data_IF_719217801607
#
_entry.id   IF_719217801607
#
_cell.length_a   1.000
_cell.length_b   1.000
_cell.length_c   1.000
_cell.angle_alpha   90.00
_cell.angle_beta   90.00
_cell.angle_gamma   90.00
#
_symmetry.space_group_name_H-M   'P 1'
#
loop_
_entity.id
_entity.type
_entity.pdbx_description
1 polymer ?
#
# COMPACT_ATOMS: atom_id res chain seq x y z
N UNK A 1 -30.01 7.71 -16.00
CA UNK A 1 -28.40 7.34 -15.49
C UNK A 1 -28.64 5.90 -14.65
N UNK A 2 -27.22 5.53 -14.86
CA UNK A 2 -26.71 4.48 -14.40
C UNK A 2 -26.56 4.37 -12.89
N UNK A 3 -25.79 6.19 -11.76
CA UNK A 3 -25.72 6.94 -10.73
C UNK A 3 -26.18 7.67 -10.81
N UNK A 4 -25.68 8.10 -9.60
CA UNK A 4 -25.97 9.50 -9.13
C UNK A 4 -25.39 10.35 -8.90
N UNK A 5 -24.50 11.89 -9.05
CA UNK A 5 -22.99 12.09 -8.56
C UNK A 5 -24.09 13.60 -7.60
N UNK A 6 -23.56 14.23 -6.73
CA UNK A 6 -23.04 15.64 -6.29
C UNK A 6 -22.69 16.71 -6.91
N UNK A 7 -23.23 17.81 -7.11
CA UNK A 7 -22.87 19.16 -8.25
C UNK A 7 -21.51 19.33 -7.63
N UNK A 8 -21.49 19.63 -5.85
CA UNK A 8 -19.99 19.86 -5.45
C UNK A 8 -18.80 18.87 -5.82
N UNK A 9 -19.43 17.17 -6.37
CA UNK A 9 -18.13 16.67 -7.12
C UNK A 9 -19.07 15.92 -7.84
N UNK A 10 -19.08 16.42 -9.39
CA UNK A 10 -19.50 15.62 -10.00
C UNK A 10 -18.62 14.28 -10.75
N UNK A 11 -17.52 13.95 -10.30
CA UNK A 11 -16.85 13.09 -11.01
C UNK A 11 -17.00 11.91 -9.69
N UNK A 12 -17.50 11.89 -8.59
CA UNK A 12 -17.58 10.88 -7.93
C UNK A 12 -19.53 10.70 -7.74
N UNK A 13 -19.29 9.23 -8.95
CA UNK A 13 -21.00 8.65 -9.10
C UNK A 13 -21.22 7.48 -7.57
N UNK A 14 -22.58 7.25 -7.29
CA UNK A 14 -22.32 6.31 -6.52
C UNK A 14 -23.42 5.68 -7.35
N UNK A 15 -23.44 4.25 -7.48
CA UNK A 15 -24.11 3.34 -8.45
C UNK A 15 -25.05 2.56 -6.86
N UNK A 16 -26.25 3.13 -7.22
CA UNK A 16 -27.16 1.80 -6.40
C UNK A 16 -27.33 0.33 -6.11
N UNK A 17 -26.93 0.20 -7.19
CA UNK A 17 -27.57 -0.99 -8.04
C UNK A 17 -26.36 -1.40 -9.14
N UNK A 18 -26.20 -2.75 -9.09
CA UNK A 18 -25.15 -3.64 -10.07
C UNK A 18 -25.95 -2.88 -11.74
N UNK A 19 -25.00 -3.10 -12.56
CA UNK A 19 -25.32 -2.57 -13.57
C UNK A 19 -25.50 -3.83 -14.39
N UNK A 20 -25.33 -4.81 -14.02
CA UNK A 20 -25.18 -6.62 -15.12
C UNK A 20 -26.41 -7.24 -14.28
N UNK A 21 -26.86 -7.76 -13.21
CA UNK A 21 -27.55 -7.99 -12.31
C UNK A 21 -28.43 -7.59 -11.40
N UNK A 22 -28.64 -5.83 -11.13
CA UNK A 22 -29.24 -5.24 -10.55
C UNK A 22 -29.34 -5.35 -9.26
N UNK A 23 -28.59 -6.11 -8.51
CA UNK A 23 -28.80 -6.22 -7.43
C UNK A 23 -27.80 -4.78 -6.60
N UNK A 24 -28.35 -4.92 -5.15
CA UNK A 24 -28.09 -3.26 -4.63
C UNK A 24 -26.50 -3.50 -4.00
N UNK A 25 -25.77 -2.99 -4.32
CA UNK A 25 -24.21 -2.25 -4.14
C UNK A 25 -24.03 -1.03 -3.98
N UNK A 26 -24.51 -0.35 -3.70
CA UNK A 26 -24.48 1.23 -3.16
C UNK A 26 -22.71 1.54 -3.41
N UNK A 27 -21.98 1.16 -5.18
CA UNK A 27 -21.13 0.84 -5.55
C UNK A 27 -20.25 2.83 -5.76
N UNK A 28 -19.59 3.41 -4.73
CA UNK A 28 -19.05 4.26 -5.10
C UNK A 28 -17.51 4.43 -6.24
N UNK A 29 -17.71 5.22 -7.38
CA UNK A 29 -16.56 5.27 -8.48
C UNK A 29 -16.50 6.52 -8.53
N UNK A 30 -14.91 7.03 -8.79
CA UNK A 30 -14.25 8.10 -9.03
C UNK A 30 -13.97 7.97 -10.63
N UNK A 31 -14.76 8.80 -11.53
CA UNK A 31 -14.53 9.30 -12.79
C UNK A 31 -13.30 10.17 -12.69
N UNK A 32 -12.19 10.34 -13.46
CA UNK A 32 -11.61 11.39 -13.73
C UNK A 32 -12.11 12.31 -14.46
N UNK A 33 -11.92 13.64 -14.72
CA UNK A 33 -12.08 14.34 -15.79
C UNK A 33 -11.21 14.54 -17.01
N UNK A 34 -11.64 14.59 -18.06
CA UNK A 34 -11.13 14.39 -19.12
C UNK A 34 -9.61 15.02 -19.31
N UNK A 35 -9.37 16.39 -18.52
CA UNK A 35 -8.51 17.57 -18.54
C UNK A 35 -7.42 16.72 -17.17
N UNK A 36 -7.79 16.08 -16.12
CA UNK A 36 -6.95 15.25 -15.50
C UNK A 36 -5.81 14.46 -15.67
N UNK A 37 -4.65 15.31 -15.56
CA UNK A 37 -3.27 14.31 -15.81
C UNK A 37 -2.93 13.06 -14.60
N UNK A 38 -2.08 12.44 -15.33
CA UNK A 38 -1.37 11.00 -14.32
C UNK A 38 -0.93 11.88 -13.06
N UNK A 39 -0.80 11.78 -12.19
CA UNK A 39 -0.23 11.75 -11.17
C UNK A 39 0.04 10.91 -10.48
N UNK A 40 1.98 10.64 -10.08
CA UNK A 40 2.22 9.06 -9.46
C UNK A 40 3.17 9.14 -8.34
N UNK A 41 3.08 8.81 -7.02
CA UNK A 41 3.71 8.95 -6.08
C UNK A 41 4.46 7.11 -5.99
N UNK A 42 5.90 7.29 -5.89
CA UNK A 42 6.80 6.42 -6.09
C UNK A 42 7.48 6.04 -4.87
N UNK A 43 7.55 5.25 -3.62
CA UNK A 43 8.39 5.30 -2.28
C UNK A 43 9.03 4.32 -2.62
N UNK A 44 10.61 4.78 -2.39
CA UNK A 44 11.44 3.63 -2.35
C UNK A 44 11.49 2.83 -0.89
N UNK A 45 12.24 1.79 -1.10
CA UNK A 45 12.42 0.90 0.54
C UNK A 45 13.91 1.72 1.12
N UNK A 46 13.84 1.57 2.27
CA UNK A 46 15.06 1.45 2.97
C UNK A 46 14.81 1.23 4.32
N UNK A 47 14.16 0.45 4.96
CA UNK A 47 14.22 -0.11 6.37
C UNK A 47 13.67 0.87 6.89
N UNK A 48 14.65 1.04 8.27
CA UNK A 48 14.13 1.64 9.10
C UNK A 48 13.64 3.59 8.61
N UNK A 49 14.91 3.56 7.39
CA UNK A 49 14.38 5.16 6.93
C UNK A 49 12.81 4.89 6.19
N UNK A 50 11.99 4.01 6.03
CA UNK A 50 11.07 4.19 5.20
C UNK A 50 10.09 5.60 6.30
N UNK A 51 10.41 6.00 7.57
CA UNK A 51 10.11 7.24 8.06
C UNK A 51 10.34 8.70 7.39
N UNK A 52 11.00 8.37 6.43
CA UNK A 52 11.61 9.82 5.22
C UNK A 52 10.52 10.35 4.53
N UNK A 53 9.63 9.44 3.40
CA UNK A 53 8.33 9.70 3.01
C UNK A 53 7.23 10.30 3.50
N UNK A 54 7.00 9.64 4.41
CA UNK A 54 6.02 10.60 5.60
C UNK A 54 6.17 11.80 5.84
N UNK A 55 7.60 12.41 6.50
CA UNK A 55 8.08 13.16 6.78
C UNK A 55 7.79 14.21 5.60
N UNK A 56 9.02 14.33 4.72
CA UNK A 56 8.52 14.87 3.46
C UNK A 56 7.27 15.19 2.59
N UNK A 57 6.10 14.09 2.43
CA UNK A 57 4.60 13.99 2.24
C UNK A 57 4.06 15.21 3.44
N UNK A 58 4.07 14.95 4.75
CA UNK A 58 3.58 15.80 5.48
C UNK A 58 4.06 17.65 5.54
N UNK A 59 5.70 17.59 5.21
CA UNK A 59 5.66 19.21 4.60
C UNK A 59 5.27 19.60 3.30
N UNK A 60 4.88 19.00 2.45
CA UNK A 60 4.10 19.09 1.07
C UNK A 60 2.59 19.72 1.41
N UNK A 61 2.35 18.62 2.29
CA UNK A 61 0.91 18.92 2.80
C UNK A 61 0.82 19.96 3.72
N UNK A 62 1.50 20.72 4.33
CA UNK A 62 1.62 21.66 5.09
C UNK A 62 1.59 22.81 4.11
N UNK A 63 2.45 22.78 3.34
CA UNK A 63 2.97 23.64 2.47
C UNK A 63 1.65 24.12 1.57
N UNK A 64 0.98 22.83 0.63
CA UNK A 64 -0.54 22.88 -0.13
C UNK A 64 -1.57 23.77 0.69
N UNK A 65 -1.05 23.70 2.31
CA UNK A 65 -2.60 24.35 3.24
C UNK A 65 -3.77 24.14 2.67
N UNK A 66 -4.21 23.15 1.85
CA UNK A 66 -5.89 22.73 1.19
C UNK A 66 -6.52 22.09 2.37
N UNK A 67 -7.82 21.58 2.41
CA UNK A 67 -8.79 20.94 3.20
C UNK A 67 -8.83 19.35 2.48
N UNK A 68 -7.56 19.10 1.86
CA UNK A 68 -7.34 18.28 0.81
C UNK A 68 -6.41 17.27 1.48
N UNK A 69 -6.59 15.65 1.78
CA UNK A 69 -5.57 15.28 2.24
C UNK A 69 -4.71 14.85 1.20
N UNK A 70 -2.86 14.67 1.56
CA UNK A 70 -2.16 14.73 0.45
C UNK A 70 -2.27 13.85 -0.80
N UNK A 71 -2.51 11.95 -0.69
CA UNK A 71 -3.06 11.63 -1.12
C UNK A 71 -4.11 11.43 -2.20
N UNK A 72 -5.22 12.12 -1.99
CA UNK A 72 -5.98 12.38 -3.21
C UNK A 72 -5.37 12.99 -4.26
N UNK A 73 -4.32 13.94 -4.32
CA UNK A 73 -3.29 14.43 -5.72
C UNK A 73 -2.88 13.41 -6.03
N UNK A 74 -2.63 12.22 -5.74
CA UNK A 74 -1.73 11.18 -5.91
C UNK A 74 -3.00 9.90 -7.04
N UNK A 75 -2.86 10.06 -8.37
CA UNK A 75 -3.55 8.76 -8.94
C UNK A 75 -3.25 7.59 -8.58
N UNK A 76 -1.95 7.19 -8.84
CA UNK A 76 -0.75 6.04 -8.57
C UNK A 76 -0.06 6.30 -7.77
N UNK A 77 -0.25 5.08 -6.88
CA UNK A 77 0.88 5.06 -5.91
C UNK A 77 1.32 3.55 -5.73
N UNK A 78 3.35 3.48 -5.88
CA UNK A 78 3.83 2.19 -6.01
C UNK A 78 5.03 2.40 -4.57
N UNK A 79 4.79 1.26 -4.33
CA UNK A 79 5.91 1.05 -3.04
C UNK A 79 6.55 0.16 -3.43
N UNK A 80 8.18 0.02 -2.41
CA UNK A 80 8.83 -1.12 -2.60
C UNK A 80 9.36 -1.39 -1.52
N UNK A 81 9.35 -2.29 -0.45
CA UNK A 81 9.99 -3.03 0.68
C UNK A 81 9.43 -1.99 1.70
N UNK A 82 9.91 -1.15 2.63
CA UNK A 82 9.51 -0.20 3.89
C UNK A 82 8.44 0.70 2.79
N UNK A 83 8.39 1.08 1.89
CA UNK A 83 8.04 2.20 1.11
C UNK A 83 6.24 1.98 0.47
N UNK A 84 6.43 -0.02 0.24
CA UNK A 84 5.26 -0.37 0.07
C UNK A 84 4.31 -0.45 1.18
N UNK A 85 4.63 -0.78 2.64
CA UNK A 85 4.54 -0.09 3.91
C UNK A 85 3.28 0.94 3.94
N UNK A 86 4.19 2.11 3.57
CA UNK A 86 3.81 3.66 3.79
C UNK A 86 2.03 3.79 2.75
N UNK A 87 2.72 3.21 1.05
CA UNK A 87 1.84 3.43 0.36
C UNK A 87 0.56 2.24 0.63
N UNK A 88 0.47 1.09 1.51
CA UNK A 88 -0.52 0.47 1.72
C UNK A 88 -1.31 1.39 2.96
N UNK A 89 -0.69 1.89 3.66
CA UNK A 89 -1.14 2.18 5.08
C UNK A 89 -1.88 3.70 4.39
N UNK A 90 -1.31 4.26 3.80
CA UNK A 90 -1.79 5.78 3.21
C UNK A 90 -3.32 5.53 2.14
N UNK A 91 -3.12 4.35 1.26
CA UNK A 91 -4.34 4.27 0.14
C UNK A 91 -5.07 3.08 0.40
N UNK A 92 -4.37 1.75 0.77
CA UNK A 92 -5.37 0.90 1.11
C UNK A 92 -5.97 0.93 2.58
N UNK A 93 -5.63 1.56 3.56
CA UNK A 93 -6.02 2.25 4.69
C UNK A 93 -6.60 3.37 4.98
N UNK A 94 -6.17 4.38 4.24
CA UNK A 94 -6.60 5.76 4.34
C UNK A 94 -5.94 6.52 5.28
N UNK A 95 -4.88 6.20 5.95
CA UNK A 95 -4.47 7.03 7.00
C UNK A 95 -3.63 7.88 6.56
N UNK A 96 -3.73 8.55 7.23
CA UNK A 96 -2.85 10.37 7.25
C UNK A 96 -1.48 10.38 7.57
N UNK A 97 -0.75 11.03 7.02
CA UNK A 97 0.64 11.11 6.84
C UNK A 97 0.96 10.93 8.51
N UNK A 98 0.41 11.81 9.13
CA UNK A 98 0.78 11.97 10.79
C UNK A 98 0.80 10.36 11.01
N UNK A 99 -0.57 9.44 10.82
CA UNK A 99 -0.68 8.48 11.29
C UNK A 99 0.22 7.24 11.03
N UNK A 100 0.46 7.05 9.72
CA UNK A 100 1.65 6.76 8.69
C UNK A 100 3.05 6.68 9.78
N UNK A 101 3.37 7.59 9.99
CA UNK A 101 4.57 8.26 10.56
C UNK A 101 4.08 7.40 12.19
N UNK A 102 3.64 7.92 13.09
CA UNK A 102 3.64 7.45 14.13
C UNK A 102 3.64 6.02 14.03
N UNK A 103 2.66 5.41 12.98
CA UNK A 103 2.72 3.25 13.35
C UNK A 103 3.77 2.51 12.27
N UNK A 104 4.70 3.50 11.46
CA UNK A 104 5.59 2.71 11.08
C UNK A 104 6.77 3.02 12.26
N UNK A 105 6.57 4.22 12.98
CA UNK A 105 7.95 3.96 13.76
C UNK A 105 7.81 2.79 14.77
N UNK A 106 6.64 2.69 15.12
CA UNK A 106 6.25 1.58 16.08
C UNK A 106 6.62 0.26 15.29
N UNK A 107 6.21 0.01 14.31
CA UNK A 107 6.30 -1.16 13.65
C UNK A 107 7.86 -1.23 13.54
N UNK A 108 8.49 -0.51 13.17
CA UNK A 108 10.07 -0.30 13.11
C UNK A 108 10.81 -0.58 14.25
N UNK A 109 10.32 -0.07 15.56
CA UNK A 109 11.22 -0.53 17.00
C UNK A 109 10.65 -1.89 17.60
N UNK A 110 9.78 -2.51 16.68
CA UNK A 110 9.42 -3.82 16.42
C UNK A 110 10.59 -5.14 15.77
N UNK A 111 9.75 -4.44 14.51
CA UNK A 111 10.53 -5.55 13.54
C UNK A 111 12.34 -5.27 13.84
N UNK A 112 12.69 -4.28 14.10
CA UNK A 112 14.63 -4.45 13.83
C UNK A 112 15.08 -4.37 15.53
N UNK A 113 14.39 -5.42 16.44
CA UNK A 113 14.64 -5.53 17.68
C UNK A 113 15.56 -6.88 17.01
N UNK A 114 16.70 -6.47 17.99
CA UNK A 114 17.55 -7.60 18.37
C UNK A 114 17.31 -8.71 19.16
N UNK A 115 17.85 -9.90 18.43
CA UNK A 115 17.35 -11.05 19.31
C UNK A 115 18.24 -11.26 20.63
N UNK A 116 17.55 -11.81 21.55
CA UNK A 116 17.83 -11.32 23.34
C UNK A 116 18.85 -12.68 23.41
N UNK A 117 19.40 -13.00 22.60
CA UNK A 117 20.47 -14.21 23.14
C UNK A 117 21.65 -13.60 23.19
N UNK A 118 22.42 -13.76 24.14
CA UNK A 118 23.44 -13.36 24.76
C UNK A 118 24.61 -13.41 23.71
N UNK A 119 25.67 -12.54 22.91
CA UNK A 119 26.58 -13.14 22.17
C UNK A 119 27.63 -13.60 22.61
N UNK A 120 27.95 -15.24 21.85
CA UNK A 120 28.70 -15.59 22.19
C UNK A 120 30.24 -15.13 21.61
N UNK A 121 31.25 -14.91 22.59
CA UNK A 121 32.79 -14.40 22.05
C UNK A 121 32.97 -15.35 20.96
N UNK A 122 33.40 -14.67 20.03
CA UNK A 122 34.26 -15.35 19.05
C UNK A 122 33.35 -16.00 17.93
N UNK A 123 31.99 -16.02 18.02
CA UNK A 123 31.03 -17.09 16.88
C UNK A 123 29.90 -16.13 16.39
N UNK A 124 29.34 -14.74 16.64
CA UNK A 124 28.67 -13.81 15.97
C UNK A 124 28.20 -14.17 15.05
N UNK A 125 28.62 -14.73 13.40
CA UNK A 125 28.84 -15.02 12.35
C UNK A 125 27.99 -16.60 12.42
N UNK A 126 28.23 -17.22 13.18
CA UNK A 126 27.31 -18.29 13.37
C UNK A 126 25.78 -18.14 13.50
N UNK A 127 25.35 -17.25 14.32
CA UNK A 127 23.89 -17.26 13.99
C UNK A 127 22.99 -16.45 13.31
N UNK A 128 23.85 -15.95 12.14
CA UNK A 128 23.21 -15.24 10.87
C UNK A 128 23.12 -16.60 9.97
N UNK A 129 24.04 -17.10 9.88
CA UNK A 129 23.89 -18.66 9.14
C UNK A 129 22.64 -19.79 9.66
N UNK A 130 22.96 -19.70 11.30
CA UNK A 130 22.22 -20.76 11.59
C UNK A 130 20.63 -20.20 11.56
N UNK A 131 20.22 -19.39 11.92
CA UNK A 131 19.12 -18.89 11.90
C UNK A 131 17.88 -18.48 10.70
N UNK A 132 18.65 -18.00 9.39
CA UNK A 132 18.11 -18.09 7.98
C UNK A 132 17.47 -16.04 8.17
N UNK A 133 17.63 -15.67 9.53
CA UNK A 133 17.33 -14.17 9.30
C UNK A 133 17.65 -13.53 10.77
N UNK A 134 17.73 -12.17 10.74
CA UNK A 134 18.38 -11.26 11.47
C UNK A 134 17.02 -10.93 12.70
N UNK A 135 16.42 -11.15 12.20
CA UNK A 135 15.34 -10.34 12.87
C UNK A 135 13.68 -11.64 12.82
N UNK A 136 13.45 -12.04 13.73
CA UNK A 136 12.23 -12.78 14.28
C UNK A 136 10.93 -12.35 13.02
N UNK A 137 10.34 -12.84 12.46
CA UNK A 137 9.62 -13.40 11.46
C UNK A 137 8.07 -12.32 12.03
N UNK A 138 7.64 -13.40 13.13
CA UNK A 138 6.56 -12.50 14.07
C UNK A 138 6.63 -10.97 14.68
N UNK A 139 7.91 -10.43 14.91
CA UNK A 139 8.00 -9.19 14.94
C UNK A 139 7.75 -8.31 14.22
N UNK A 140 7.40 -8.89 12.77
CA UNK A 140 6.97 -8.22 11.35
C UNK A 140 5.57 -8.17 10.97
N UNK A 141 5.31 -10.19 10.72
CA UNK A 141 3.96 -10.15 10.64
C UNK A 141 2.66 -9.93 11.77
N UNK A 142 3.19 -9.78 13.10
CA UNK A 142 1.97 -9.21 13.75
C UNK A 142 1.49 -7.97 13.68
N UNK A 143 2.74 -6.80 13.46
CA UNK A 143 2.72 -5.64 13.55
C UNK A 143 1.34 -5.28 12.06
N UNK A 144 2.04 -5.99 11.21
CA UNK A 144 1.32 -6.43 9.90
C UNK A 144 -0.44 -6.25 9.81
N UNK A 145 -0.08 -7.31 10.48
CA UNK A 145 -1.75 -8.34 10.50
C UNK A 145 -2.74 -7.40 11.84
N UNK A 146 -2.22 -6.83 12.46
CA UNK A 146 -2.70 -5.39 13.43
C UNK A 146 -3.00 -4.35 12.51
N UNK A 147 -1.58 -3.79 12.06
CA UNK A 147 -1.99 -2.42 10.88
C UNK A 147 -3.05 -2.52 9.80
N UNK A 148 -3.31 -3.41 8.98
CA UNK A 148 -4.00 -4.33 7.83
C UNK A 148 -4.82 -4.70 8.02
N UNK A 149 -5.37 -5.91 8.71
CA UNK A 149 -6.09 -6.53 9.12
C UNK A 149 -6.28 -7.54 8.46
N UNK A 150 -7.27 -8.10 8.01
CA UNK A 150 -7.91 -9.10 7.36
C UNK A 150 -8.70 -8.53 5.58
N UNK A 151 -7.84 -7.37 5.42
CA UNK A 151 -8.54 -6.77 4.11
C UNK A 151 -7.88 -7.33 3.10
N UNK A 152 -8.61 -7.33 1.95
CA UNK A 152 -7.71 -7.99 0.27
C UNK A 152 -7.49 -6.59 -0.07
N UNK A 153 -5.97 -6.37 -0.91
CA UNK A 153 -5.34 -4.99 -1.76
C UNK A 153 -6.57 -5.11 -2.72
N UNK A 154 -7.23 -5.86 -3.27
CA UNK A 154 -7.98 -5.32 -4.34
C UNK A 154 -9.36 -4.60 -4.05
N UNK A 155 -9.79 -4.96 -2.49
CA UNK A 155 -11.17 -4.12 -2.19
C UNK A 155 -10.77 -2.64 -1.94
N UNK A 156 -9.70 -2.43 -0.56
CA UNK A 156 -9.25 -1.26 -0.57
C UNK A 156 -9.88 -0.04 -0.84
N UNK A 157 -11.04 0.55 0.10
CA UNK A 157 -11.92 1.48 0.21
C UNK A 157 -11.39 2.32 0.25
N UNK A 158 -10.46 3.07 0.14
CA UNK A 158 -10.10 4.28 0.40
C UNK A 158 -8.88 4.21 -1.47
N UNK A 159 -8.96 3.86 -1.22
CA UNK A 159 -8.14 4.30 -2.67
C UNK A 159 -9.64 4.24 -3.90
N UNK A 160 -10.11 3.12 -4.01
CA UNK A 160 -11.50 3.42 -4.34
C UNK A 160 -12.03 4.25 -4.68
N UNK A 161 -12.49 4.79 -3.26
CA UNK A 161 -13.22 6.15 -3.16
C UNK A 161 -12.34 7.58 -3.51
N UNK A 162 -10.83 7.35 -3.91
CA UNK A 162 -10.58 8.78 -3.93
C UNK A 162 -9.89 8.39 -5.91
N UNK A 163 -10.15 7.27 -6.24
CA UNK A 163 -9.65 6.96 -7.55
C UNK A 163 -8.52 6.52 -7.67
N UNK A 164 -7.73 5.92 -6.50
CA UNK A 164 -6.27 5.97 -6.90
C UNK A 164 -6.07 4.37 -6.82
N UNK A 165 -5.04 3.98 -7.57
CA UNK A 165 -4.29 2.97 -7.87
C UNK A 165 -3.45 2.66 -6.89
N UNK A 166 -3.25 1.17 -6.91
CA UNK A 166 -1.82 1.41 -6.04
C UNK A 166 -1.33 -0.52 -6.90
N UNK A 167 -0.01 -0.17 -6.61
CA UNK A 167 1.41 -0.87 -7.20
C UNK A 167 2.13 -1.33 -5.73
N UNK A 168 1.83 -3.00 -5.90
CA UNK A 168 3.17 -3.59 -4.67
C UNK A 168 4.53 -4.12 -5.55
N UNK A 169 5.66 -3.85 -5.34
CA UNK A 169 6.81 -4.50 -6.00
C UNK A 169 7.38 -5.32 -5.31
N UNK A 170 7.58 -6.71 -5.28
CA UNK A 170 8.41 -8.07 -4.66
C UNK A 170 8.91 -8.65 -5.29
N UNK A 171 9.77 -9.49 -4.88
CA UNK A 171 10.20 -10.50 -5.66
C UNK A 171 10.28 -11.69 -5.60
N UNK A 172 10.34 -12.82 -6.01
CA UNK A 172 9.98 -14.54 -5.39
C UNK A 172 11.56 -14.83 -4.87
N UNK A 173 11.65 -15.45 -4.25
CA UNK A 173 12.59 -16.43 -3.60
C UNK A 173 13.25 -17.35 -4.34
N UNK A 174 12.77 -18.26 -5.36
CA UNK A 174 13.21 -19.40 -5.71
C UNK A 174 14.10 -19.21 -7.33
N UNK A 175 13.49 -18.88 -7.81
CA UNK A 175 13.61 -17.80 -9.02
C UNK A 175 13.41 -16.48 -9.34
N UNK A 176 14.53 -15.42 -9.23
CA UNK A 176 13.84 -14.37 -8.76
C UNK A 176 13.39 -13.67 -9.86
N UNK A 177 11.90 -13.58 -9.66
CA UNK A 177 11.63 -12.78 -10.73
C UNK A 177 10.29 -11.96 -10.49
N UNK A 178 10.18 -10.34 -10.44
CA UNK A 178 9.82 -9.44 -10.55
C UNK A 178 8.33 -9.64 -10.28
N UNK A 179 7.72 -9.46 -8.85
CA UNK A 179 6.03 -9.66 -9.13
C UNK A 179 5.87 -8.20 -8.51
N UNK A 180 4.23 -7.69 -9.17
CA UNK A 180 3.79 -6.65 -9.15
C UNK A 180 2.27 -6.97 -8.62
N UNK A 181 2.24 -6.68 -7.37
CA UNK A 181 0.52 -7.00 -6.55
C UNK A 181 -0.14 -5.40 -6.98
N UNK A 182 -1.33 -5.46 -7.45
CA UNK A 182 -2.15 -4.09 -7.90
C UNK A 182 -3.87 -4.35 -7.15
N UNK A 183 -4.06 -2.84 -6.64
CA UNK A 183 -5.51 -3.03 -6.76
C UNK A 183 -6.41 -3.15 -7.51
N UNK A 184 -5.73 -3.05 -9.32
CA UNK A 184 -6.64 -2.74 -10.22
C UNK A 184 -6.02 -3.36 -11.65
N UNK A 185 -7.15 -4.20 -11.90
CA UNK A 185 -6.82 -5.04 -13.22
C UNK A 185 -6.12 -3.92 -14.58
N UNK A 186 -4.81 -4.44 -14.86
CA UNK A 186 -4.44 -3.59 -16.48
C UNK A 186 -5.42 -4.29 -17.74
N UNK A 187 -5.52 -3.45 -18.41
CA UNK A 187 -6.21 -3.60 -19.84
C UNK A 187 -4.85 -3.84 -20.99
N UNK A 188 -4.53 -5.23 -21.59
CA UNK A 188 -3.27 -5.02 -22.47
C UNK A 188 -2.50 -6.27 -22.39
N UNK A 189 -2.11 -6.49 -23.42
CA UNK A 189 -0.76 -7.56 -23.21
C UNK A 189 0.09 -7.32 -22.38
N UNK A 190 0.51 -8.47 -21.85
CA UNK A 190 1.23 -8.96 -20.59
C UNK A 190 2.61 -8.44 -21.22
N UNK A 191 3.32 -7.47 -20.11
CA UNK A 191 4.60 -6.90 -20.43
C UNK A 191 5.65 -7.90 -20.12
N UNK A 192 7.08 -8.07 -20.93
CA UNK A 192 8.17 -8.54 -20.75
C UNK A 192 8.58 -7.75 -19.34
N UNK A 193 9.01 -8.60 -18.73
CA UNK A 193 10.49 -8.27 -17.33
C UNK A 193 9.62 -7.98 -15.77
N UNK A 194 7.87 -8.32 -15.89
CA UNK A 194 7.30 -8.71 -14.23
C UNK A 194 5.97 -9.48 -14.39
N UNK A 195 5.97 -10.33 -13.33
CA UNK A 195 4.82 -10.82 -13.34
C UNK A 195 3.66 -9.91 -12.31
N UNK A 196 2.14 -9.71 -12.59
CA UNK A 196 1.50 -9.26 -12.39
C UNK A 196 0.50 -10.07 -12.04
N UNK A 197 0.64 -10.06 -10.31
CA UNK A 197 0.13 -11.22 -10.08
C UNK A 197 -1.71 -11.03 -9.99
N UNK A 198 -2.53 -11.52 -10.65
CA UNK A 198 -4.14 -11.35 -11.30
C UNK A 198 -4.60 -12.24 -10.72
N UNK A 199 -4.24 -13.25 -10.05
CA UNK A 199 -4.74 -14.21 -9.04
C UNK A 199 -5.25 -13.79 -7.81
N UNK A 200 -4.28 -12.72 -7.61
CA UNK A 200 -4.14 -12.35 -5.66
C UNK A 200 -5.71 -11.46 -4.96
N UNK A 201 -7.03 -11.87 -5.91
CA UNK A 201 -7.93 -11.85 -5.62
C UNK A 201 -8.41 -12.00 -3.80
N UNK A 202 -7.80 -12.92 -3.30
CA UNK A 202 -8.04 -13.41 -2.06
C UNK A 202 -6.60 -12.77 -0.94
N UNK A 203 -5.45 -12.32 -1.51
CA UNK A 203 -3.96 -11.76 -0.72
C UNK A 203 -4.69 -10.89 0.26
N UNK A 204 -4.27 -11.19 1.57
CA UNK A 204 -4.69 -10.26 2.24
C UNK A 204 -3.42 -9.15 2.03
N UNK A 205 -3.98 -7.80 3.03
CA UNK A 205 -2.73 -6.35 2.17
C UNK A 205 -1.57 -6.91 3.00
N UNK A 206 -1.89 -7.40 4.53
CA UNK A 206 -0.57 -7.94 5.19
C UNK A 206 0.72 -8.93 4.84
N UNK A 207 0.01 -9.72 3.85
CA UNK A 207 0.45 -10.66 2.97
C UNK A 207 1.16 -10.34 1.73
N UNK A 208 1.46 -8.98 1.03
CA UNK A 208 1.70 -8.68 0.28
C UNK A 208 3.24 -7.92 0.60
#
# INVERSE_FOLDING_TARGET
AFGTSDAADPFLFTLPHCLLDGQTVNLVVRIRPPTAGQSIICIDGGGVRGIIPPAILNKIQEQLDLPIPVQEFFTMAYGVSAGALIVLAMFANGWSVERCTIEFEQLARMAFRPNLLPPLPGANWIRSILLDSMYAESNIETPLKTAFGDGVLTEAPYAKRVGSKIGVLTATVVRPSLCLFTNYNGIGKERDGYLVLREADNVKTWEV
#
